data_IF_963333872936
#
_entry.id   IF_963333872936
#
_cell.length_a   1.000
_cell.length_b   1.000
_cell.length_c   1.000
_cell.angle_alpha   90.00
_cell.angle_beta   90.00
_cell.angle_gamma   90.00
#
_symmetry.space_group_name_H-M   'P 1'
#
loop_
_entity.id
_entity.type
_entity.pdbx_description
1 polymer ?
#
# COMPACT_ATOMS: atom_id res chain seq x y z
N UNK A 1 -18.96 1.43 -13.34
CA UNK A 1 -18.65 0.03 -12.28
C UNK A 1 -18.67 0.70 -11.08
N UNK A 2 -18.86 -0.27 -9.85
CA UNK A 2 -18.45 0.42 -8.32
C UNK A 2 -17.30 -0.67 -8.25
N UNK A 3 -16.30 -0.45 -7.86
CA UNK A 3 -15.15 -0.48 -7.32
C UNK A 3 -15.51 -1.66 -6.18
N UNK A 4 -15.54 -2.84 -6.64
CA UNK A 4 -15.36 -3.67 -5.55
C UNK A 4 -14.21 -4.55 -5.28
N UNK A 5 -13.64 -4.18 -4.27
CA UNK A 5 -12.71 -4.98 -3.40
C UNK A 5 -13.37 -6.51 -3.42
N UNK A 6 -12.32 -7.69 -3.64
CA UNK A 6 -12.87 -8.97 -2.78
C UNK A 6 -12.91 -8.67 -1.33
N UNK A 7 -13.35 -10.10 -0.77
CA UNK A 7 -13.33 -10.09 0.24
C UNK A 7 -11.51 -10.41 0.49
N UNK A 8 -11.24 -10.26 1.89
CA UNK A 8 -9.45 -10.66 2.34
C UNK A 8 -9.52 -11.33 3.27
N UNK A 9 -8.33 -11.92 3.53
CA UNK A 9 -7.81 -12.26 4.77
C UNK A 9 -6.95 -11.53 5.63
N UNK A 10 -6.89 -10.99 6.64
CA UNK A 10 -6.33 -10.24 7.66
C UNK A 10 -4.84 -10.54 7.28
N UNK A 11 -3.84 -9.85 7.01
CA UNK A 11 -2.55 -10.01 6.94
C UNK A 11 -1.88 -10.42 8.69
N UNK A 12 -1.12 -11.60 8.32
CA UNK A 12 -0.84 -11.96 9.68
C UNK A 12 0.19 -11.13 9.98
N UNK A 13 0.10 -10.47 11.55
CA UNK A 13 1.45 -9.63 12.08
C UNK A 13 2.17 -10.97 12.74
N UNK A 14 3.96 -10.18 12.48
CA UNK A 14 4.92 -10.63 13.35
C UNK A 14 4.47 -10.74 14.47
N UNK A 15 5.13 -11.65 15.40
CA UNK A 15 5.23 -11.71 16.71
C UNK A 15 6.81 -12.34 17.32
N UNK A 16 7.01 -12.71 18.43
CA UNK A 16 8.32 -12.93 19.32
C UNK A 16 9.12 -14.04 18.41
N UNK A 17 8.44 -15.09 17.67
CA UNK A 17 8.81 -16.29 17.47
C UNK A 17 9.10 -16.33 16.13
N UNK A 18 8.85 -15.21 15.51
CA UNK A 18 8.52 -14.90 13.70
C UNK A 18 10.06 -14.79 13.49
N UNK A 19 10.66 -15.57 12.48
CA UNK A 19 12.04 -15.47 12.54
C UNK A 19 12.05 -14.31 10.89
N UNK A 20 12.44 -13.44 10.97
CA UNK A 20 13.16 -12.05 10.44
C UNK A 20 13.96 -12.03 9.70
N UNK A 21 14.50 -12.25 8.22
CA UNK A 21 15.28 -12.44 7.17
C UNK A 21 15.70 -11.32 6.61
N UNK A 22 16.84 -11.60 5.70
CA UNK A 22 17.29 -9.89 5.01
C UNK A 22 17.11 -10.13 3.65
N UNK A 23 16.17 -9.23 2.75
CA UNK A 23 15.83 -9.32 1.53
C UNK A 23 16.29 -7.95 0.97
N UNK A 24 16.60 -8.47 -0.61
CA UNK A 24 16.97 -7.46 -1.56
C UNK A 24 15.58 -6.93 -1.92
N UNK A 25 15.15 -5.47 -2.01
CA UNK A 25 14.25 -4.62 -2.37
C UNK A 25 13.55 -5.26 -3.38
N UNK A 26 14.86 -5.24 -4.48
CA UNK A 26 14.39 -4.87 -5.88
C UNK A 26 14.26 -6.25 -6.52
N UNK A 27 14.79 -7.40 -5.91
CA UNK A 27 14.24 -8.65 -6.11
C UNK A 27 12.68 -9.01 -5.59
N UNK A 28 11.92 -8.15 -4.63
CA UNK A 28 10.69 -8.70 -4.22
C UNK A 28 9.47 -7.89 -5.67
N UNK A 29 8.54 -9.15 -5.60
CA UNK A 29 7.81 -8.80 -6.79
C UNK A 29 6.27 -7.88 -5.80
N UNK A 30 5.73 -7.19 -6.58
CA UNK A 30 4.44 -6.41 -6.40
C UNK A 30 3.55 -6.74 -5.99
N UNK A 31 2.52 -6.84 -5.23
CA UNK A 31 1.24 -7.39 -5.52
C UNK A 31 0.07 -6.18 -6.06
N UNK A 32 0.37 -4.78 -6.16
CA UNK A 32 -0.33 -4.14 -6.58
C UNK A 32 0.13 -3.11 -7.67
N UNK A 33 -1.04 -2.72 -8.90
CA UNK A 33 -0.33 -2.10 -9.35
C UNK A 33 0.16 -0.41 -9.51
N UNK A 34 -0.26 0.30 -7.96
CA UNK A 34 -0.29 1.41 -7.95
C UNK A 34 0.03 1.55 -6.81
N UNK A 35 0.53 3.18 -6.45
CA UNK A 35 1.23 3.44 -5.10
C UNK A 35 0.19 4.80 -5.09
N UNK A 36 0.45 5.90 -3.93
CA UNK A 36 0.46 7.21 -3.63
C UNK A 36 1.34 7.52 -3.88
N UNK A 37 2.39 8.21 -5.23
CA UNK A 37 3.38 9.07 -5.14
C UNK A 37 3.67 10.10 -4.08
N UNK A 38 3.15 10.83 -3.40
CA UNK A 38 2.85 11.70 -2.45
C UNK A 38 3.91 11.05 -1.39
N UNK A 39 3.19 9.99 -0.80
CA UNK A 39 3.75 8.93 -0.01
C UNK A 39 5.20 8.92 0.29
N UNK A 40 5.40 8.27 -1.47
CA UNK A 40 6.85 7.67 -1.57
C UNK A 40 7.60 8.70 -1.38
N UNK A 41 7.55 9.77 -1.54
CA UNK A 41 8.48 11.22 -1.86
C UNK A 41 8.65 11.40 -0.29
N UNK A 42 7.82 11.43 0.65
CA UNK A 42 7.80 11.79 1.76
C UNK A 42 8.51 10.80 2.45
N UNK A 43 8.18 9.39 2.33
CA UNK A 43 9.02 8.31 2.68
C UNK A 43 11.11 8.14 2.30
N UNK A 44 10.94 8.86 0.82
CA UNK A 44 12.45 9.29 0.70
C UNK A 44 12.72 10.30 1.64
N UNK A 45 11.87 11.51 1.27
CA UNK A 45 12.52 12.38 2.68
C UNK A 45 12.51 11.96 3.78
N UNK A 46 11.98 11.26 4.55
CA UNK A 46 12.15 10.41 5.91
C UNK A 46 13.44 9.67 6.06
N UNK A 47 13.97 8.99 5.00
CA UNK A 47 15.05 8.21 4.93
C UNK A 47 16.39 8.73 4.65
N UNK A 48 16.19 10.13 3.74
CA UNK A 48 17.23 10.87 3.55
C UNK A 48 18.07 11.33 4.28
N UNK A 49 17.08 11.70 5.74
CA UNK A 49 17.67 12.62 6.53
C UNK A 49 18.11 11.20 8.25
N UNK A 50 17.88 9.99 7.59
CA UNK A 50 18.33 9.20 8.66
C UNK A 50 19.39 8.25 8.67
N UNK A 51 20.02 7.78 9.34
CA UNK A 51 21.63 7.55 9.41
C UNK A 51 21.09 5.69 9.11
N UNK A 52 22.25 5.26 8.12
CA UNK A 52 22.05 4.02 7.65
C UNK A 52 21.44 3.11 8.97
N UNK A 53 22.12 3.41 10.37
CA UNK A 53 21.54 2.41 12.02
C UNK A 53 20.15 2.25 12.27
N UNK A 54 19.61 3.94 11.90
CA UNK A 54 17.84 4.12 11.89
C UNK A 54 17.73 3.50 11.29
N UNK A 55 17.46 4.01 9.87
CA UNK A 55 16.86 3.14 9.15
C UNK A 55 16.82 1.42 9.17
N UNK A 56 17.93 0.71 9.22
CA UNK A 56 18.07 -0.59 9.79
C UNK A 56 17.05 -1.19 10.78
N UNK A 57 17.19 -0.46 11.67
CA UNK A 57 16.53 -0.61 13.09
C UNK A 57 14.85 -0.12 12.54
N UNK A 58 14.30 0.73 11.75
CA UNK A 58 12.95 0.86 11.79
C UNK A 58 12.70 0.17 10.53
N UNK A 59 13.39 -0.71 9.43
CA UNK A 59 12.86 -1.25 8.48
C UNK A 59 12.34 -3.22 9.85
N UNK A 60 13.31 -3.02 10.31
CA UNK A 60 13.45 -4.11 11.46
C UNK A 60 11.93 -4.23 12.41
N UNK A 61 11.63 -2.87 12.66
CA UNK A 61 10.92 -2.88 13.89
C UNK A 61 9.17 -3.10 12.65
N UNK A 62 9.08 -2.83 11.82
CA UNK A 62 8.43 -3.00 10.07
C UNK A 62 8.79 -3.99 9.29
N UNK A 63 8.73 -5.11 9.54
CA UNK A 63 9.05 -5.65 8.19
C UNK A 63 8.06 -6.37 7.29
N UNK A 64 8.54 -6.57 6.70
CA UNK A 64 8.01 -7.12 4.83
C UNK A 64 7.03 -8.62 5.04
N UNK A 65 6.01 -8.37 5.21
CA UNK A 65 4.72 -9.94 4.43
C UNK A 65 4.99 -10.44 3.46
N UNK A 66 5.86 -11.61 3.29
CA UNK A 66 6.32 -12.28 2.16
C UNK A 66 5.29 -13.39 1.91
N UNK A 67 4.67 -13.85 0.78
CA UNK A 67 4.36 -15.28 0.05
C UNK A 67 5.72 -16.02 -0.70
N UNK A 68 6.54 -16.85 -0.22
CA UNK A 68 7.31 -17.34 -0.94
C UNK A 68 6.63 -18.34 -1.87
N UNK A 69 6.91 -18.62 -3.39
CA UNK A 69 6.92 -19.55 -4.56
C UNK A 69 8.10 -20.85 -3.98
N UNK A 70 7.85 -22.10 -4.51
CA UNK A 70 9.05 -23.18 -4.11
C UNK A 70 10.55 -23.13 -4.89
N UNK A 71 10.31 -22.10 -5.75
CA UNK A 71 11.58 -21.37 -6.21
C UNK A 71 12.11 -20.70 -5.62
N UNK A 72 11.70 -20.12 -4.42
CA UNK A 72 12.16 -18.61 -4.03
C UNK A 72 11.63 -17.66 -3.98
N UNK A 73 10.97 -17.50 -4.88
CA UNK A 73 10.32 -15.86 -5.39
C UNK A 73 9.94 -15.40 -4.40
N UNK A 74 9.72 -14.33 -3.94
CA UNK A 74 9.35 -13.06 -3.01
C UNK A 74 8.23 -12.58 -3.46
N UNK A 75 6.90 -12.62 -2.88
CA UNK A 75 5.95 -12.00 -3.45
C UNK A 75 5.90 -10.79 -2.38
N UNK A 76 6.11 -9.47 -1.96
CA UNK A 76 5.48 -8.50 -0.84
C UNK A 76 3.76 -8.47 -0.87
N UNK A 77 3.02 -8.31 0.13
CA UNK A 77 1.87 -8.21 0.47
C UNK A 77 1.52 -7.10 1.39
N UNK A 78 2.70 -6.01 1.67
CA UNK A 78 2.30 -4.71 2.37
C UNK A 78 3.80 -4.07 2.05
N UNK A 79 4.06 -3.02 2.36
CA UNK A 79 5.19 -1.89 2.46
C UNK A 79 5.49 -1.42 1.18
N UNK A 80 4.87 -1.26 -0.01
CA UNK A 80 5.45 -1.38 -1.27
C UNK A 80 5.84 0.17 -1.65
N UNK A 81 4.97 1.46 -0.79
CA UNK A 81 5.30 3.06 -0.89
C UNK A 81 6.82 3.04 -0.06
N UNK A 82 6.72 2.28 1.09
CA UNK A 82 8.11 2.45 1.87
C UNK A 82 9.17 1.79 0.96
N UNK A 83 9.29 0.73 0.61
CA UNK A 83 10.06 0.24 -0.13
C UNK A 83 10.49 0.72 -1.70
N UNK A 84 9.46 0.91 -1.85
CA UNK A 84 9.46 1.91 -3.52
C UNK A 84 10.67 3.23 -3.07
N UNK A 85 10.25 3.86 -2.18
CA UNK A 85 11.02 5.07 -1.36
C UNK A 85 12.27 4.51 -1.36
N UNK A 86 12.36 3.57 -0.97
CA UNK A 86 14.15 3.31 -0.18
C UNK A 86 14.74 2.81 -1.62
N UNK A 87 14.23 1.90 -2.71
CA UNK A 87 14.92 1.66 -3.73
C UNK A 87 14.92 2.55 -4.53
N UNK A 88 14.15 3.95 -4.63
CA UNK A 88 14.65 5.10 -5.43
C UNK A 88 15.84 5.82 -4.67
N UNK A 89 16.25 5.70 -3.48
CA UNK A 89 17.30 6.25 -3.04
C UNK A 89 18.58 5.12 -3.24
N UNK A 90 18.34 4.40 -2.89
CA UNK A 90 19.44 3.25 -2.93
C UNK A 90 19.12 1.80 -4.10
N UNK A 91 19.24 1.32 -5.03
CA UNK A 91 19.14 0.55 -5.74
C UNK A 91 19.27 -1.33 -5.48
N UNK A 92 20.63 -1.08 -4.02
CA UNK A 92 21.04 -1.77 -3.72
C UNK A 92 19.78 -2.08 -1.51
N UNK A 93 19.14 -1.41 -1.85
CA UNK A 93 18.58 -1.37 -0.19
C UNK A 93 17.90 -2.08 0.01
N UNK A 94 17.83 -2.67 1.10
CA UNK A 94 17.53 -4.06 1.64
C UNK A 94 16.27 -3.76 2.99
N UNK A 95 15.93 -4.81 3.07
CA UNK A 95 14.85 -4.87 3.97
C UNK A 95 14.87 -5.87 4.73
N UNK A 96 14.18 -6.34 5.96
CA UNK A 96 13.50 -7.32 6.66
C UNK A 96 12.09 -7.84 6.41
N UNK A 97 11.99 -8.93 5.96
CA UNK A 97 10.68 -9.89 5.80
C UNK A 97 10.62 -11.15 6.99
N UNK A 98 9.15 -11.20 6.49
CA UNK A 98 9.34 -12.35 7.23
C UNK A 98 8.02 -12.99 6.06
N UNK A 99 7.76 -14.81 6.79
CA UNK A 99 7.22 -15.52 5.50
C UNK A 99 5.61 -15.64 6.56
N UNK A 100 4.98 -14.65 5.84
CA UNK A 100 3.05 -15.41 6.21
C UNK A 100 2.87 -16.65 4.89
N UNK A 101 3.49 -17.34 4.19
CA UNK A 101 2.75 -18.26 3.47
C UNK A 101 4.29 -19.05 2.59
N UNK A 102 4.08 -20.17 2.70
CA UNK A 102 5.20 -20.71 2.37
C UNK A 102 4.81 -22.31 0.50
N UNK A 103 4.77 -21.79 -0.59
CA UNK A 103 4.15 -22.58 -1.43
C UNK A 103 4.82 -23.51 -2.01
N UNK A 104 4.05 -24.37 -2.33
CA UNK A 104 4.83 -25.66 -2.76
C UNK A 104 4.67 -25.68 -4.70
N UNK A 105 4.19 -24.43 -5.14
CA UNK A 105 4.38 -24.15 -6.25
C UNK A 105 5.35 -23.06 -7.05
N UNK A 106 5.72 -23.21 -8.32
CA UNK A 106 6.98 -22.84 -8.61
C UNK A 106 5.75 -21.55 -9.69
N UNK A 107 4.84 -21.96 -10.27
CA UNK A 107 4.02 -21.65 -11.34
C UNK A 107 3.33 -19.94 -10.58
N UNK A 108 3.47 -19.52 -11.36
CA UNK A 108 3.29 -17.44 -10.98
C UNK A 108 1.95 -17.70 -11.12
N UNK A 109 0.98 -18.51 -11.67
CA UNK A 109 -0.32 -17.87 -12.30
C UNK A 109 -1.00 -18.32 -11.07
N UNK A 110 -0.26 -20.45 -10.63
CA UNK A 110 -1.21 -20.54 -9.08
C UNK A 110 -0.80 -19.59 -7.67
N UNK A 111 0.78 -19.10 -7.54
CA UNK A 111 0.44 -17.79 -6.82
C UNK A 111 0.25 -17.09 -7.06
N UNK A 112 0.14 -16.42 -8.31
CA UNK A 112 -1.13 -14.81 -7.84
C UNK A 112 -2.18 -15.32 -7.54
N UNK A 113 -3.08 -16.99 -8.37
CA UNK A 113 -4.32 -17.26 -8.01
C UNK A 113 -4.71 -17.10 -6.34
N UNK A 114 -3.51 -17.70 -5.61
CA UNK A 114 -3.28 -18.03 -3.75
C UNK A 114 -2.99 -16.66 -3.61
N UNK A 115 -3.00 -15.45 -3.90
CA UNK A 115 -2.61 -14.06 -3.50
C UNK A 115 -4.25 -13.62 -3.66
N UNK A 116 -4.50 -13.78 -5.21
CA UNK A 116 -5.61 -13.40 -5.53
C UNK A 116 -7.22 -13.86 -4.36
N UNK A 117 -7.13 -15.23 -3.84
CA UNK A 117 -8.14 -16.15 -3.00
C UNK A 117 -8.08 -15.40 -1.89
N UNK A 118 -7.02 -14.98 -1.28
CA UNK A 118 -6.16 -14.46 0.29
C UNK A 118 -6.89 -12.86 0.21
N UNK A 119 -7.29 -12.41 -1.01
CA UNK A 119 -7.46 -10.88 -1.19
C UNK A 119 -6.46 -10.12 -1.34
N UNK A 120 -5.46 -10.53 -1.35
CA UNK A 120 -3.59 -9.73 -1.26
C UNK A 120 -3.49 -9.21 -2.55
N UNK A 121 -4.60 -8.84 -3.39
CA UNK A 121 -3.90 -8.68 -4.71
C UNK A 121 -4.68 -7.05 -4.97
N UNK A 122 -4.14 -5.79 -5.44
CA UNK A 122 -4.69 -4.72 -5.87
C UNK A 122 -4.57 -4.53 -7.36
N UNK A 123 -5.40 -4.55 -8.09
CA UNK A 123 -5.32 -5.01 -9.62
C UNK A 123 -6.28 -3.94 -10.26
N UNK A 124 -6.14 -2.98 -9.67
CA UNK A 124 -6.68 -1.70 -9.98
C UNK A 124 -5.81 -0.99 -10.78
N UNK A 125 -5.26 0.00 -11.73
CA UNK A 125 -4.33 1.14 -11.91
C UNK A 125 -4.19 2.51 -11.85
N UNK A 126 -3.29 3.24 -11.41
CA UNK A 126 -3.50 4.63 -11.05
C UNK A 126 -4.64 5.48 -11.23
N UNK A 127 -5.62 5.05 -12.16
CA UNK A 127 -6.84 5.50 -12.60
C UNK A 127 -7.62 5.28 -12.04
N UNK A 128 -8.00 3.60 -11.16
CA UNK A 128 -8.96 3.13 -10.87
C UNK A 128 -9.51 2.43 -11.68
N UNK A 129 -8.83 2.05 -13.00
CA UNK A 129 -9.56 1.42 -13.80
C UNK A 129 -9.13 -0.12 -13.63
N UNK A 130 -9.73 -0.99 -13.89
CA UNK A 130 -10.21 -2.85 -13.10
C UNK A 130 -10.83 -3.25 -13.13
N UNK A 131 -10.63 -4.50 -12.70
CA UNK A 131 -9.97 -4.87 -12.03
C UNK A 131 -8.93 -5.71 -13.81
N UNK A 132 -7.53 -5.30 -13.55
CA UNK A 132 -6.58 -5.28 -14.77
C UNK A 132 -6.50 -7.47 -14.67
N UNK A 133 -5.74 -8.31 -15.50
CA UNK A 133 -5.38 -9.32 -15.03
C UNK A 133 -4.31 -9.43 -14.25
N UNK A 134 -4.04 -10.45 -13.68
CA UNK A 134 -2.99 -10.81 -12.94
C UNK A 134 -1.67 -10.74 -13.41
N UNK A 135 -1.47 -11.73 -14.28
CA UNK A 135 -0.77 -11.96 -15.24
C UNK A 135 0.28 -10.79 -15.63
N UNK A 136 -0.04 -9.58 -16.01
CA UNK A 136 0.12 -8.20 -16.15
C UNK A 136 0.75 -7.18 -15.71
N UNK A 137 0.36 -7.70 -13.73
CA UNK A 137 0.84 -6.94 -12.62
C UNK A 137 2.15 -6.80 -12.83
N UNK A 138 2.71 -5.59 -12.78
CA UNK A 138 3.96 -4.99 -12.70
C UNK A 138 4.68 -5.73 -11.60
N UNK A 139 6.34 -5.97 -12.15
CA UNK A 139 7.29 -6.80 -11.93
C UNK A 139 8.41 -6.41 -11.01
N UNK A 140 8.46 -5.18 -11.09
CA UNK A 140 9.50 -4.29 -10.26
C UNK A 140 8.69 -2.95 -9.50
N UNK A 141 9.06 -3.26 -8.53
CA UNK A 141 8.05 -2.09 -7.46
C UNK A 141 8.64 0.13 -8.16
N UNK A 142 9.22 -0.31 -8.86
CA UNK A 142 9.42 0.77 -10.05
C UNK A 142 8.90 1.04 -10.98
N UNK A 143 7.96 -0.14 -11.56
CA UNK A 143 7.03 0.03 -12.25
C UNK A 143 5.67 0.09 -11.85
N UNK A 144 5.36 0.68 -10.89
CA UNK A 144 4.05 0.67 -10.27
C UNK A 144 3.57 2.39 -10.67
N UNK A 145 2.44 2.36 -11.23
CA UNK A 145 1.99 3.48 -11.29
C UNK A 145 1.80 4.75 -10.21
N UNK A 146 1.69 5.84 -10.58
CA UNK A 146 0.89 6.84 -9.57
C UNK A 146 -0.94 7.22 -9.25
N UNK A 147 -1.70 6.52 -7.97
CA UNK A 147 -2.54 7.03 -8.02
C UNK A 147 -2.72 8.09 -6.61
N UNK A 148 -3.41 9.19 -7.59
CA UNK A 148 -2.97 10.82 -6.86
C UNK A 148 -4.56 10.35 -5.55
N UNK A 149 -4.97 9.55 -5.79
CA UNK A 149 -6.22 9.44 -4.46
C UNK A 149 -5.71 8.91 -3.42
N UNK A 150 -5.07 7.89 -3.91
CA UNK A 150 -4.27 7.12 -2.73
C UNK A 150 -3.33 8.02 -2.23
N UNK A 151 -2.36 9.00 -2.97
CA UNK A 151 -1.71 10.04 -2.27
C UNK A 151 -2.74 11.00 -1.28
N UNK A 152 -3.64 11.28 -1.81
CA UNK A 152 -4.54 12.17 -1.26
C UNK A 152 -5.09 11.46 0.31
N UNK A 153 -5.45 10.06 0.07
CA UNK A 153 -5.87 9.72 1.38
C UNK A 153 -5.11 9.14 2.45
N UNK A 154 -3.57 9.04 2.31
CA UNK A 154 -2.63 8.99 2.90
C UNK A 154 -2.43 10.58 3.61
N UNK A 155 -2.49 11.50 2.71
CA UNK A 155 -2.10 12.77 3.68
C UNK A 155 -3.67 12.68 4.56
N UNK A 156 -4.79 12.87 4.12
CA UNK A 156 -6.02 12.92 5.15
C UNK A 156 -5.58 11.98 6.22
N UNK A 157 -4.78 11.29 6.24
CA UNK A 157 -4.44 9.97 7.43
C UNK A 157 -3.82 10.53 7.96
N UNK A 158 -2.52 11.08 7.74
CA UNK A 158 -2.01 12.02 8.41
C UNK A 158 -1.65 12.99 9.29
N UNK A 159 -3.26 13.67 8.85
CA UNK A 159 -3.56 14.74 9.47
C UNK A 159 -4.69 14.23 10.54
N UNK A 160 -5.13 12.87 10.47
CA UNK A 160 -5.73 12.40 11.16
C UNK A 160 -7.50 12.40 10.59
N UNK A 161 -7.81 12.96 9.82
CA UNK A 161 -9.05 13.25 8.56
C UNK A 161 -9.73 11.38 8.77
N UNK A 162 -8.82 10.59 8.50
CA UNK A 162 -9.31 9.24 8.66
C UNK A 162 -8.15 8.15 9.61
N UNK A 163 -9.30 7.23 10.61
CA UNK A 163 -8.43 6.54 11.18
C UNK A 163 -8.08 5.64 10.47
N UNK A 164 -6.83 4.91 10.75
CA UNK A 164 -5.52 3.67 10.05
C UNK A 164 -6.33 2.59 10.73
N UNK A 165 -6.62 1.67 9.64
CA UNK A 165 -7.04 0.18 9.97
C UNK A 165 -5.92 -0.34 9.15
N UNK A 166 -4.68 -0.74 10.11
CA UNK A 166 -3.92 -1.71 9.39
C UNK A 166 -4.13 -3.04 9.14
N UNK A 167 -5.16 -3.71 9.57
CA UNK A 167 -5.33 -4.89 9.69
C UNK A 167 -6.00 -5.11 8.13
N UNK A 168 -6.61 -3.93 7.51
CA UNK A 168 -7.48 -4.42 6.24
C UNK A 168 -6.63 -3.73 5.26
N UNK A 169 -6.20 -4.95 4.34
CA UNK A 169 -5.56 -5.05 3.08
C UNK A 169 -5.78 -3.88 1.98
N UNK A 170 -4.89 -2.67 1.55
CA UNK A 170 -5.57 -1.94 0.84
C UNK A 170 -6.70 -0.54 1.26
N UNK A 171 -6.77 -0.14 2.68
CA UNK A 171 -7.11 0.29 3.38
C UNK A 171 -7.47 1.78 2.77
N UNK A 172 -6.16 2.21 2.16
CA UNK A 172 -6.61 3.47 1.90
C UNK A 172 -6.85 3.40 0.26
N UNK A 173 -6.64 2.50 -0.34
CA UNK A 173 -7.17 2.41 -1.89
C UNK A 173 -8.44 2.20 -1.77
N UNK A 174 -9.53 1.82 -0.42
CA UNK A 174 -10.75 1.77 -0.66
C UNK A 174 -11.25 2.72 -0.62
N UNK A 175 -10.49 3.49 0.66
CA UNK A 175 -11.20 5.19 0.68
C UNK A 175 -10.79 6.33 -0.94
N UNK A 176 -9.53 6.10 -1.25
CA UNK A 176 -9.17 6.47 -2.49
C UNK A 176 -10.19 6.17 -3.46
N UNK A 177 -10.57 4.76 -3.72
CA UNK A 177 -12.20 4.45 -4.63
C UNK A 177 -13.08 5.32 -4.61
N UNK A 178 -13.76 5.77 -2.79
CA UNK A 178 -14.72 6.07 -2.20
C UNK A 178 -15.08 7.49 -3.05
N UNK A 179 -13.62 8.29 -2.77
CA UNK A 179 -13.50 9.91 -2.51
C UNK A 179 -13.49 9.84 -4.48
N UNK A 180 -13.29 8.99 -5.27
CA UNK A 180 -13.26 9.02 -6.65
C UNK A 180 -14.50 9.51 -7.43
N UNK A 181 -15.42 8.69 -6.20
CA UNK A 181 -16.88 8.63 -6.72
C UNK A 181 -17.35 10.48 -6.18
N UNK A 182 -16.72 11.14 -5.67
CA UNK A 182 -17.29 12.79 -5.99
C UNK A 182 -16.57 13.45 -6.23
N UNK A 183 -17.38 14.92 -6.66
CA UNK A 183 -16.73 16.09 -7.05
C UNK A 183 -15.63 16.84 -6.21
N UNK A 184 -14.25 16.55 -7.01
CA UNK A 184 -12.97 17.04 -6.62
C UNK A 184 -12.69 18.05 -7.70
N UNK A 185 -11.92 19.49 -6.70
CA UNK A 185 -11.28 19.88 -8.09
C UNK A 185 -10.04 18.89 -8.71
N UNK A 186 -9.49 19.64 -9.76
CA UNK A 186 -8.44 18.71 -10.25
C UNK A 186 -7.09 18.67 -9.45
N UNK A 187 -6.40 17.89 -9.32
CA UNK A 187 -5.20 17.19 -8.19
C UNK A 187 -4.50 16.48 -8.82
N UNK A 188 -3.08 16.15 -8.70
CA UNK A 188 -2.19 15.44 -8.63
C UNK A 188 -1.32 15.03 -7.14
N UNK A 189 -0.50 13.76 -7.71
CA UNK A 189 0.32 13.60 -6.24
C UNK A 189 1.43 14.67 -5.93
N UNK A 190 1.35 15.47 -6.54
CA UNK A 190 2.35 16.73 -6.28
C UNK A 190 2.03 17.50 -6.22
N UNK A 191 0.77 17.94 -6.12
CA UNK A 191 -0.68 18.83 -5.83
C UNK A 191 -2.01 18.89 -5.32
N UNK A 192 -1.92 18.23 -4.17
CA UNK A 192 -2.64 17.98 -3.49
C UNK A 192 -3.67 18.77 -3.09
N UNK A 193 -3.26 19.94 -2.55
CA UNK A 193 -4.01 21.17 -1.71
C UNK A 193 -5.49 21.43 -2.14
N UNK A 194 -5.53 21.68 -3.40
CA UNK A 194 -7.14 22.01 -4.41
C UNK A 194 -7.88 20.88 -3.80
N UNK A 195 -7.62 19.52 -3.26
CA UNK A 195 -8.58 18.68 -2.97
C UNK A 195 -8.70 18.54 -1.96
N UNK A 196 -7.54 18.99 -0.92
CA UNK A 196 -7.24 18.48 0.70
C UNK A 196 -8.50 18.95 1.51
N UNK A 197 -9.02 20.12 1.29
CA UNK A 197 -10.09 20.64 1.85
C UNK A 197 -11.34 20.27 1.64
N UNK A 198 -11.87 20.51 0.50
CA UNK A 198 -13.08 19.51 0.36
C UNK A 198 -13.01 18.07 0.79
N UNK A 199 -12.11 16.97 -0.01
CA UNK A 199 -11.52 15.67 0.86
C UNK A 199 -12.32 15.59 2.37
N UNK A 200 -11.37 16.49 2.95
CA UNK A 200 -11.77 16.27 4.31
C UNK A 200 -13.09 16.46 5.07
N UNK A 201 -13.69 17.49 4.51
CA UNK A 201 -15.42 17.88 4.80
C UNK A 201 -15.95 16.28 4.32
N UNK A 202 -15.78 15.75 2.53
CA UNK A 202 -16.35 14.41 2.68
C UNK A 202 -16.18 13.50 3.62
N UNK A 203 -14.84 13.39 3.93
CA UNK A 203 -14.42 11.89 4.53
C UNK A 203 -15.12 11.35 5.85
N UNK A 204 -15.55 13.07 6.51
CA UNK A 204 -15.98 13.66 7.90
C UNK A 204 -17.29 13.53 7.96
N UNK A 205 -18.03 13.62 6.73
CA UNK A 205 -19.49 13.25 6.72
C UNK A 205 -19.67 12.07 6.87
N UNK A 206 -21.55 12.28 7.36
CA UNK A 206 -22.02 10.96 7.33
C UNK A 206 -22.49 9.92 6.43
N UNK A 207 -22.18 10.79 5.02
CA UNK A 207 -22.17 9.83 3.54
C UNK A 207 -21.00 8.63 4.09
N UNK A 208 -19.83 8.73 4.58
CA UNK A 208 -18.75 8.13 4.65
C UNK A 208 -18.94 7.15 5.85
N UNK A 209 -19.98 7.39 6.50
CA UNK A 209 -19.86 6.55 8.03
C UNK A 209 -19.48 5.08 7.62
N UNK A 210 -20.51 4.15 6.42
CA UNK A 210 -19.54 2.60 6.28
C UNK A 210 -18.37 2.69 6.11
N UNK A 211 -17.37 3.53 5.59
CA UNK A 211 -16.09 3.38 5.55
C UNK A 211 -15.15 3.15 7.32
N UNK A 212 -14.44 1.46 6.94
CA UNK A 212 -13.59 1.42 7.97
C UNK A 212 -12.59 2.64 7.90
N UNK A 213 -12.61 3.11 10.09
CA UNK A 213 -11.77 4.17 9.53
C UNK A 213 -12.54 5.63 9.81
N UNK A 214 -13.71 5.49 9.54
CA UNK A 214 -14.88 7.05 9.86
C UNK A 214 -14.44 7.62 11.37
N UNK A 215 -14.29 8.62 11.29
CA UNK A 215 -13.97 9.22 12.42
C UNK A 215 -15.33 9.88 13.02
N UNK A 216 -16.19 10.34 11.88
CA UNK A 216 -17.06 11.92 12.05
C UNK A 216 -16.72 12.79 12.16
N UNK A 217 -18.38 14.24 12.86
CA UNK A 217 -17.89 15.36 13.22
C UNK A 217 -17.02 15.70 14.36
N UNK A 218 -15.65 15.12 14.21
CA UNK A 218 -14.78 15.22 15.00
C UNK A 218 -13.48 16.42 14.67
N UNK A 219 -13.18 17.19 15.93
CA UNK A 219 -12.10 18.20 15.58
C UNK A 219 -11.12 17.87 14.86
N UNK A 220 -10.88 17.21 14.12
CA UNK A 220 -9.72 16.63 13.45
C UNK A 220 -10.51 16.82 11.93
N UNK A 221 -11.80 17.09 11.55
CA UNK A 221 -12.46 17.19 10.98
C UNK A 221 -12.78 19.19 10.43
N UNK A 222 -12.21 19.64 11.30
CA UNK A 222 -12.59 21.36 11.34
C UNK A 222 -11.23 22.02 10.64
#
# INVERSE_FOLDING_TARGET
MSLQLPPYQQIPEPDASTELFEVSIADLHPTQWCVGLAEVWARQEDFSHDSQREQLNYLKRKPVPLVRSAQGSLWMVDRHHRLRGLLGLDPKSKAWGYLIADLTTSDRSEVLGFLQQQGWLYLYDGRGQGPRATKDLPQSLMDLEDDPYRSLVWKLKKEGAIKPQPQIPYHEFRWGAWLRRRPLPPFSSRRLEPALAPSRRLVCSASASQMAGWRGDKKSCR
#
